data_IF_509119456273
#
_entry.id   IF_509119456273
#
_cell.length_a   1.000
_cell.length_b   1.000
_cell.length_c   1.000
_cell.angle_alpha   90.00
_cell.angle_beta   90.00
_cell.angle_gamma   90.00
#
_symmetry.space_group_name_H-M   'P 1'
#
loop_
_entity.id
_entity.type
_entity.pdbx_description
1 polymer ?
#
# COMPACT_ATOMS: atom_id res chain seq x y z
N UNK A 1 7.00 26.19 62.24
CA UNK A 1 7.83 26.76 61.33
C UNK A 1 9.25 26.74 61.08
N UNK A 2 9.99 26.33 59.76
CA UNK A 2 9.22 26.56 58.34
C UNK A 2 9.41 25.64 57.88
N UNK A 3 8.83 25.75 56.40
CA UNK A 3 8.62 25.04 55.54
C UNK A 3 9.41 24.93 54.29
N UNK A 4 9.48 23.86 54.01
CA UNK A 4 10.55 23.49 52.64
C UNK A 4 9.62 22.89 51.51
N UNK A 5 9.12 23.80 50.85
CA UNK A 5 8.23 23.59 49.37
C UNK A 5 9.28 23.58 48.59
N UNK A 6 9.56 22.12 48.36
CA UNK A 6 9.97 21.45 46.67
C UNK A 6 8.15 21.55 45.88
N UNK A 7 9.04 22.53 44.76
CA UNK A 7 8.42 22.71 44.09
C UNK A 7 7.75 21.68 42.75
N UNK A 8 6.18 21.33 42.96
CA UNK A 8 5.40 20.45 42.01
C UNK A 8 5.55 20.47 40.86
N UNK A 9 6.16 19.32 40.33
CA UNK A 9 6.91 19.70 38.56
C UNK A 9 5.13 19.96 37.77
N UNK A 10 5.70 20.97 37.05
CA UNK A 10 4.56 21.22 36.04
C UNK A 10 4.49 20.24 35.16
N UNK A 11 3.29 19.98 34.29
CA UNK A 11 3.74 18.98 33.56
C UNK A 11 3.39 19.50 32.05
N UNK A 12 5.09 18.95 31.58
CA UNK A 12 5.26 19.91 30.03
C UNK A 12 3.70 19.45 29.40
N UNK A 13 2.85 20.19 29.10
CA UNK A 13 2.19 19.72 27.34
C UNK A 13 3.20 19.62 26.13
N UNK A 14 3.51 18.33 25.91
CA UNK A 14 3.99 18.09 24.77
C UNK A 14 2.67 17.83 23.62
N UNK A 15 2.48 18.98 22.84
CA UNK A 15 1.98 18.90 21.99
C UNK A 15 2.66 18.30 20.84
N UNK A 16 2.31 16.86 20.88
CA UNK A 16 2.64 16.46 19.87
C UNK A 16 1.58 16.27 18.53
N UNK A 17 1.98 17.07 17.69
CA UNK A 17 1.79 17.27 15.88
C UNK A 17 1.65 15.77 15.74
N UNK A 18 0.85 15.45 15.71
CA UNK A 18 0.58 14.33 14.75
C UNK A 18 0.44 14.83 13.44
N UNK A 19 1.27 14.08 12.66
CA UNK A 19 1.68 14.28 10.96
C UNK A 19 -0.12 13.97 10.87
N UNK A 20 -0.81 15.20 10.73
CA UNK A 20 -1.94 14.97 9.91
C UNK A 20 -1.34 14.32 8.50
N UNK A 21 -1.03 13.12 7.83
CA UNK A 21 -1.09 12.31 6.70
C UNK A 21 -2.79 13.02 6.02
N UNK A 22 -2.24 13.51 4.99
CA UNK A 22 -3.06 13.98 4.23
C UNK A 22 -3.80 13.00 3.89
N UNK A 23 -5.43 12.98 2.78
CA UNK A 23 -5.91 12.02 2.46
C UNK A 23 -4.66 10.72 2.34
N UNK A 24 -5.03 9.73 2.22
CA UNK A 24 -4.24 8.79 2.47
C UNK A 24 -4.06 8.40 0.73
N UNK A 25 -3.19 9.19 -0.09
CA UNK A 25 -2.71 9.17 -1.20
C UNK A 25 -2.57 7.63 -1.27
N UNK A 26 -3.12 7.01 -2.59
CA UNK A 26 -2.86 5.44 -2.30
C UNK A 26 -1.32 5.05 -3.28
N UNK A 27 -1.21 6.30 -3.70
CA UNK A 27 -0.03 6.21 -4.94
C UNK A 27 1.45 6.94 -3.86
N UNK A 28 1.21 7.85 -2.95
CA UNK A 28 1.58 8.42 -2.20
C UNK A 28 2.62 7.14 -1.56
N UNK A 29 4.48 6.86 -2.02
CA UNK A 29 5.58 6.26 -1.26
C UNK A 29 5.21 4.89 -1.46
N UNK A 30 4.00 4.64 -1.71
CA UNK A 30 3.69 2.88 -3.29
C UNK A 30 5.03 2.72 -3.76
N UNK A 31 5.54 3.14 -4.22
CA UNK A 31 6.58 2.77 -5.55
C UNK A 31 7.91 3.21 -5.12
N UNK A 32 8.82 2.45 -4.65
CA UNK A 32 10.42 2.55 -4.52
C UNK A 32 11.34 1.80 -5.28
N UNK A 33 12.33 2.09 -5.27
CA UNK A 33 13.68 1.09 -5.63
C UNK A 33 13.92 -0.28 -5.46
N UNK A 34 13.97 -1.60 -5.92
CA UNK A 34 14.38 -2.70 -5.70
C UNK A 34 14.96 -2.50 -3.90
N UNK A 35 14.38 -3.72 -2.96
CA UNK A 35 15.55 -3.99 -1.82
C UNK A 35 16.46 -4.80 -2.15
N UNK A 36 17.61 -4.91 -1.92
CA UNK A 36 18.59 -5.85 -1.54
C UNK A 36 18.35 -6.94 -0.92
N UNK A 37 17.38 -6.62 0.40
CA UNK A 37 17.23 -7.38 1.34
C UNK A 37 15.38 -7.20 1.67
N UNK A 38 14.05 -7.76 1.12
CA UNK A 38 12.92 -7.88 1.28
C UNK A 38 12.88 -8.59 2.33
N UNK A 39 11.83 -7.87 3.42
CA UNK A 39 11.92 -8.75 4.69
C UNK A 39 10.13 -8.85 4.44
N UNK A 40 9.66 -8.85 3.43
CA UNK A 40 8.50 -9.42 3.22
C UNK A 40 8.43 -10.32 1.59
N UNK A 41 7.20 -11.34 1.68
CA UNK A 41 7.11 -11.96 0.23
C UNK A 41 6.97 -10.89 -0.61
N UNK A 42 7.85 -11.19 -1.69
CA UNK A 42 8.14 -10.41 -3.24
C UNK A 42 7.36 -11.35 -4.06
N UNK A 43 6.46 -10.68 -5.00
CA UNK A 43 5.88 -11.25 -5.84
C UNK A 43 6.58 -10.77 -7.00
N UNK A 44 6.74 -11.44 -7.73
CA UNK A 44 6.87 -10.70 -9.59
C UNK A 44 6.43 -11.01 -10.35
N UNK A 45 5.90 -9.83 -10.92
CA UNK A 45 4.59 -9.54 -11.71
C UNK A 45 5.06 -9.95 -13.45
N UNK A 46 5.92 -10.85 -13.66
CA UNK A 46 6.38 -10.85 -14.84
C UNK A 46 5.85 -12.50 -14.90
N UNK A 47 6.10 -13.04 -13.68
CA UNK A 47 4.66 -14.70 -13.84
C UNK A 47 3.68 -14.13 -14.35
N UNK A 48 2.95 -15.68 -15.15
CA UNK A 48 1.88 -15.42 -15.79
C UNK A 48 0.50 -14.97 -14.76
N UNK A 49 -0.53 -14.56 -14.92
CA UNK A 49 -1.50 -14.35 -14.36
C UNK A 49 -2.45 -15.28 -13.72
N UNK A 50 -2.38 -16.50 -13.65
CA UNK A 50 -2.65 -17.48 -12.87
C UNK A 50 -1.99 -17.52 -11.81
N UNK A 51 -0.53 -17.28 -11.70
CA UNK A 51 0.38 -17.85 -10.81
C UNK A 51 0.02 -16.45 -9.96
N UNK A 52 0.18 -15.20 -10.51
CA UNK A 52 -0.04 -13.88 -9.24
C UNK A 52 -1.38 -13.97 -9.05
N UNK A 53 -2.58 -14.30 -9.43
CA UNK A 53 -3.59 -14.86 -8.80
C UNK A 53 -3.75 -15.33 -7.51
N UNK A 54 -3.87 -17.28 -7.88
CA UNK A 54 -3.00 -18.22 -6.74
C UNK A 54 -2.16 -17.26 -5.70
N UNK A 55 -1.21 -16.63 -5.48
CA UNK A 55 -0.05 -15.86 -4.69
C UNK A 55 -1.43 -14.96 -4.07
N UNK A 56 -2.05 -14.30 -4.51
CA UNK A 56 -3.16 -13.58 -4.46
C UNK A 56 -3.94 -13.77 -3.29
N UNK A 57 -5.09 -15.20 -3.46
CA UNK A 57 -5.57 -15.91 -2.71
C UNK A 57 -5.03 -16.28 -1.63
N UNK A 58 -3.51 -16.80 -1.64
CA UNK A 58 -2.57 -17.31 -0.48
C UNK A 58 -2.79 -15.77 0.13
N UNK A 59 -2.60 -14.58 -0.20
CA UNK A 59 -2.33 -13.39 0.45
C UNK A 59 -3.17 -13.05 1.28
N UNK A 60 -4.47 -13.21 0.67
CA UNK A 60 -5.60 -12.70 1.11
C UNK A 60 -6.34 -13.25 2.69
N UNK A 61 -5.44 -14.37 2.62
CA UNK A 61 -5.56 -15.32 4.13
C UNK A 61 -4.66 -15.53 4.65
N UNK A 62 -3.78 -14.60 5.00
CA UNK A 62 -2.44 -14.31 5.43
C UNK A 62 -2.69 -12.96 6.01
N UNK A 63 -2.21 -12.98 7.20
CA UNK A 63 -1.46 -11.13 8.18
C UNK A 63 -0.77 -10.87 7.33
N UNK A 64 0.15 -11.33 6.81
CA UNK A 64 1.47 -10.64 5.77
C UNK A 64 1.29 -10.15 4.29
N UNK A 65 2.04 -8.46 4.59
CA UNK A 65 1.29 -7.98 3.66
C UNK A 65 2.80 -8.70 2.56
N UNK A 66 2.79 -8.05 1.11
CA UNK A 66 3.71 -8.50 0.02
C UNK A 66 4.17 -6.98 -0.68
N UNK A 67 5.93 -7.48 -1.26
CA UNK A 67 6.10 -6.41 -2.31
C UNK A 67 5.60 -6.95 -4.02
N UNK A 68 5.10 -6.49 -4.25
CA UNK A 68 5.31 -6.47 -6.19
C UNK A 68 6.38 -6.10 -6.88
N UNK A 69 6.81 -6.41 -7.47
CA UNK A 69 8.12 -6.08 -8.44
C UNK A 69 7.80 -6.10 -9.97
N UNK A 70 8.29 -5.07 -10.44
CA UNK A 70 7.63 -5.03 -11.89
C UNK A 70 8.53 -3.86 -12.60
N UNK A 71 8.79 -3.77 -14.03
CA UNK A 71 8.80 -2.83 -14.84
C UNK A 71 7.52 -2.25 -15.87
N UNK A 72 6.53 -2.33 -15.50
CA UNK A 72 5.27 -1.78 -16.37
C UNK A 72 4.79 -1.32 -15.30
N UNK A 73 3.93 0.40 -15.70
CA UNK A 73 2.99 0.72 -15.26
C UNK A 73 1.53 -0.12 -15.27
N UNK A 74 1.50 -0.42 -16.09
CA UNK A 74 0.27 -1.14 -15.99
C UNK A 74 -0.16 -2.71 -15.95
N UNK A 75 1.07 -3.37 -15.47
CA UNK A 75 1.26 -4.17 -14.40
C UNK A 75 1.05 -3.60 -12.91
N UNK A 76 1.58 -2.22 -12.65
CA UNK A 76 1.68 -1.61 -11.48
C UNK A 76 0.46 -1.63 -11.26
N UNK A 77 -0.66 -0.88 -11.87
CA UNK A 77 -1.92 -0.80 -11.89
C UNK A 77 -2.96 -2.18 -11.51
N UNK A 78 -2.90 -3.07 -12.86
CA UNK A 78 -3.30 -3.88 -12.98
C UNK A 78 -3.15 -5.11 -11.25
N UNK A 79 -1.96 -5.02 -10.74
CA UNK A 79 -1.76 -5.97 -9.22
C UNK A 79 -2.42 -4.57 -7.89
N UNK A 80 -2.62 -3.92 -8.17
CA UNK A 80 -3.73 -2.90 -7.30
C UNK A 80 -4.99 -3.61 -7.43
N UNK A 81 -5.72 -3.27 -8.59
CA UNK A 81 -6.85 -3.66 -9.30
C UNK A 81 -7.20 -5.27 -8.24
N UNK A 82 -5.96 -5.87 -8.46
CA UNK A 82 -6.04 -7.53 -8.14
C UNK A 82 -5.93 -7.63 -6.91
N UNK A 83 -5.14 -6.48 -5.77
CA UNK A 83 -5.22 -7.45 -4.64
C UNK A 83 -6.49 -6.70 -4.08
N UNK A 84 -7.28 -5.18 -4.52
CA UNK A 84 -8.53 -5.06 -4.20
C UNK A 84 -9.81 -6.00 -4.43
N UNK A 85 -9.46 -6.72 -5.73
CA UNK A 85 -10.01 -7.99 -6.19
C UNK A 85 -10.43 -8.93 -5.10
N UNK A 86 -9.39 -9.27 -4.32
CA UNK A 86 -8.83 -10.56 -3.73
C UNK A 86 -9.16 -10.11 -2.36
N UNK A 87 -9.26 -9.02 -1.83
CA UNK A 87 -9.50 -8.27 -0.83
C UNK A 87 -11.08 -8.34 -0.80
N UNK A 88 -11.58 -8.04 -1.55
CA UNK A 88 -13.04 -8.18 -1.63
C UNK A 88 -13.88 -9.59 -1.40
N UNK A 89 -13.05 -10.38 -2.22
CA UNK A 89 -13.39 -11.97 -2.98
C UNK A 89 -14.01 -11.97 -4.20
N UNK A 90 -13.47 -10.78 -4.90
CA UNK A 90 -14.39 -10.71 -6.66
C UNK A 90 -13.19 -11.73 -7.66
N UNK A 91 -13.43 -11.52 -8.61
CA UNK A 91 -12.59 -12.49 -9.88
C UNK A 91 -11.22 -11.24 -10.31
N UNK A 92 -10.27 -11.70 -9.59
CA UNK A 92 -8.63 -11.47 -9.44
C UNK A 92 -8.32 -11.54 -10.87
N UNK A 93 -8.21 -12.80 -11.74
CA UNK A 93 -8.04 -12.87 -13.10
C UNK A 93 -8.80 -11.61 -13.87
N UNK A 94 -9.94 -11.01 -13.69
CA UNK A 94 -10.62 -9.98 -13.98
C UNK A 94 -9.94 -8.87 -14.19
N UNK A 95 -9.85 -8.40 -12.73
CA UNK A 95 -8.94 -7.32 -11.96
C UNK A 95 -7.52 -7.37 -12.33
N UNK A 96 -6.96 -8.40 -12.98
CA UNK A 96 -5.12 -8.47 -14.03
C UNK A 96 -5.37 -7.89 -15.45
N UNK A 97 -6.52 -8.54 -15.95
CA UNK A 97 -6.17 -7.97 -17.32
C UNK A 97 -7.53 -6.98 -17.87
N UNK A 98 -8.69 -6.29 -16.97
CA UNK A 98 -9.34 -5.29 -17.14
C UNK A 98 -9.81 -4.45 -15.49
N UNK A 99 -8.35 -3.51 -15.01
CA UNK A 99 -8.41 -2.59 -14.20
C UNK A 99 -9.69 -1.73 -14.03
N UNK A 100 -10.45 -2.25 -12.99
CA UNK A 100 -11.44 -1.18 -12.76
C UNK A 100 -11.17 0.37 -12.27
N UNK A 101 -10.72 1.40 -13.10
CA UNK A 101 -9.93 2.65 -12.26
C UNK A 101 -10.75 3.65 -11.83
N UNK A 102 -12.41 3.56 -12.18
CA UNK A 102 -13.08 4.16 -11.98
C UNK A 102 -13.69 3.70 -10.10
N UNK A 103 -13.35 2.41 -10.00
CA UNK A 103 -13.97 2.01 -8.93
C UNK A 103 -12.61 2.03 -7.84
N UNK A 104 -11.73 1.85 -8.65
CA UNK A 104 -10.21 2.52 -7.68
C UNK A 104 -10.34 3.64 -7.17
N UNK A 105 -10.37 4.72 -8.10
CA UNK A 105 -10.68 6.12 -7.45
C UNK A 105 -11.63 6.42 -6.45
N UNK A 106 -12.34 5.64 -6.07
CA UNK A 106 -13.84 5.46 -5.50
C UNK A 106 -13.89 4.48 -3.85
N UNK A 107 -12.96 4.68 -3.78
CA UNK A 107 -12.21 3.72 -2.46
C UNK A 107 -12.14 4.38 -1.29
N UNK A 108 -12.94 3.79 -0.21
CA UNK A 108 -12.65 4.18 1.22
C UNK A 108 -11.29 4.38 0.95
N UNK A 109 -11.24 5.60 2.71
CA UNK A 109 -10.11 5.70 3.46
C UNK A 109 -9.69 3.99 3.93
N UNK A 110 -10.87 3.30 4.45
CA UNK A 110 -10.53 2.22 5.32
C UNK A 110 -9.58 1.34 4.08
N UNK A 111 -10.39 1.02 2.69
CA UNK A 111 -10.30 0.06 1.73
C UNK A 111 -8.75 0.53 0.94
N UNK A 112 -8.26 1.88 1.09
CA UNK A 112 -6.86 2.35 0.87
C UNK A 112 -6.19 1.74 2.01
N UNK A 113 -6.38 1.95 3.04
CA UNK A 113 -5.55 1.37 4.18
C UNK A 113 -5.50 -0.40 4.32
N UNK A 114 -6.31 -0.92 4.39
CA UNK A 114 -6.53 -2.30 3.86
C UNK A 114 -5.61 -2.89 2.77
N UNK A 115 -5.91 -1.75 1.78
CA UNK A 115 -4.69 -2.15 0.43
C UNK A 115 -3.18 -2.29 1.02
N UNK A 116 -3.01 -0.91 1.33
CA UNK A 116 -1.59 -0.43 2.10
C UNK A 116 -1.23 -1.49 3.23
N UNK A 117 -1.43 -2.36 4.06
CA UNK A 117 -1.25 -3.36 4.41
C UNK A 117 -0.88 -4.42 4.06
N UNK A 118 -1.58 -5.05 3.16
CA UNK A 118 -1.56 -5.70 1.90
C UNK A 118 -0.59 -5.38 0.82
N UNK A 119 -0.33 -5.04 -0.07
CA UNK A 119 0.42 -4.75 -0.75
C UNK A 119 1.23 -3.50 0.15
N UNK A 120 2.86 -3.97 0.27
CA UNK A 120 3.86 -2.84 1.18
C UNK A 120 4.52 -1.77 0.38
N UNK A 121 4.73 -2.29 -0.99
CA UNK A 121 5.08 -1.85 -1.91
C UNK A 121 5.07 -2.10 -3.31
N UNK A 122 5.59 -1.14 -4.02
CA UNK A 122 5.38 -1.82 -5.54
C UNK A 122 7.20 -1.41 -6.20
N UNK A 123 7.75 -2.17 -6.09
CA UNK A 123 9.38 -2.10 -6.17
C UNK A 123 9.75 -2.22 -7.96
N UNK A 124 10.21 -0.92 -8.32
CA UNK A 124 10.87 -0.78 -9.52
C UNK A 124 11.70 -0.10 -10.19
N UNK A 125 12.64 -0.33 -10.87
CA UNK A 125 14.18 0.59 -11.46
C UNK A 125 13.10 2.00 -12.18
N UNK A 126 12.27 2.09 -12.67
CA UNK A 126 11.56 3.17 -13.25
C UNK A 126 10.85 3.22 -12.50
N UNK A 127 10.97 4.01 -10.94
CA UNK A 127 10.29 4.65 -10.61
C UNK A 127 8.86 5.65 -10.79
N UNK A 128 9.98 7.13 -11.44
CA UNK A 128 9.04 8.09 -11.70
C UNK A 128 7.83 7.48 -12.87
N UNK A 129 8.14 6.91 -13.92
CA UNK A 129 6.89 5.82 -14.94
C UNK A 129 6.02 5.45 -14.25
N UNK A 130 6.22 4.16 -13.27
CA UNK A 130 5.13 3.68 -12.22
C UNK A 130 4.36 4.45 -11.83
N UNK A 131 4.91 5.40 -10.83
CA UNK A 131 4.29 6.54 -10.37
C UNK A 131 3.89 7.46 -11.40
N UNK A 132 4.06 7.56 -12.25
CA UNK A 132 2.89 8.25 -13.46
C UNK A 132 1.75 7.49 -13.57
N UNK A 133 1.65 6.05 -14.23
CA UNK A 133 0.97 5.19 -14.35
C UNK A 133 -0.14 5.04 -13.41
N UNK A 134 0.41 4.97 -11.77
CA UNK A 134 -0.50 4.95 -10.91
C UNK A 134 -1.31 6.14 -10.56
N UNK A 135 -0.79 7.32 -10.92
CA UNK A 135 -1.57 8.30 -10.97
C UNK A 135 -2.98 8.71 -11.50
N UNK A 136 -3.06 7.94 -12.14
CA UNK A 136 -5.00 7.78 -12.76
C UNK A 136 -5.58 7.20 -11.87
N UNK A 137 -4.90 6.57 -10.54
CA UNK A 137 -6.02 5.98 -9.60
C UNK A 137 -6.00 7.43 -8.18
N UNK A 138 -5.32 8.21 -8.53
CA UNK A 138 -5.75 9.43 -7.49
C UNK A 138 -6.52 9.92 -7.73
N UNK A 139 -7.26 10.53 -6.31
CA UNK A 139 -8.79 11.37 -6.88
C UNK A 139 -8.53 12.45 -7.63
#
# INVERSE_FOLDING_TARGET
>A
MPHDSTPASEPVLLSLSVPTTGPSDLVDGLVRLPSANPQASVLDLTLSDERVAEFLVGVAHSDTGFVAVTASGERAVAIVAATVAALCGENIRTALTSPDIEFLRGLSAPAVQALREVLLAVETERVEAVTAALRVLAP
#
